data_IF_584653816629
#
_entry.id   IF_584653816629
#
_cell.length_a   1.000
_cell.length_b   1.000
_cell.length_c   1.000
_cell.angle_alpha   90.00
_cell.angle_beta   90.00
_cell.angle_gamma   90.00
#
_symmetry.space_group_name_H-M   'P 1'
#
loop_
_entity.id
_entity.type
_entity.pdbx_description
1 polymer ?
#
# COMPACT_ATOMS: atom_id res chain seq x y z
N UNK A 1 15.97 -14.02 -28.48
CA UNK A 1 17.06 -13.55 -27.19
C UNK A 1 16.55 -12.83 -26.06
N UNK A 2 15.61 -13.57 -25.62
CA UNK A 2 15.09 -12.68 -24.26
C UNK A 2 15.80 -12.13 -23.20
N UNK A 3 15.48 -10.81 -23.58
CA UNK A 3 16.30 -10.10 -22.32
C UNK A 3 16.70 -10.13 -20.91
N UNK A 4 17.40 -10.34 -20.76
CA UNK A 4 16.89 -10.54 -19.22
C UNK A 4 16.81 -9.23 -18.30
N UNK A 5 15.86 -9.36 -17.56
CA UNK A 5 15.37 -8.43 -16.70
C UNK A 5 14.73 -7.14 -17.21
N UNK A 6 14.58 -7.28 -18.63
CA UNK A 6 13.22 -5.78 -18.98
C UNK A 6 12.24 -6.01 -18.64
N UNK A 7 11.58 -5.08 -18.03
CA UNK A 7 10.33 -4.86 -17.49
C UNK A 7 8.97 -4.10 -17.74
N UNK A 8 8.22 -4.23 -18.28
CA UNK A 8 7.53 -3.41 -19.31
C UNK A 8 6.33 -2.79 -17.97
N UNK A 9 6.26 -1.51 -18.25
CA UNK A 9 4.91 -1.14 -17.51
C UNK A 9 4.23 -0.76 -18.14
N UNK A 10 2.37 -1.23 -17.96
CA UNK A 10 1.10 -0.99 -18.72
C UNK A 10 0.22 -1.63 -18.19
N UNK A 11 -0.77 -0.33 -18.44
CA UNK A 11 -2.19 -0.31 -17.67
C UNK A 11 -1.76 -0.13 -15.63
N UNK A 12 -0.39 0.14 -15.61
CA UNK A 12 -0.37 0.24 -14.25
C UNK A 12 0.27 -1.04 -13.24
N UNK A 13 0.49 -2.20 -13.98
CA UNK A 13 1.06 -3.78 -13.86
C UNK A 13 2.56 -3.28 -14.25
N UNK A 14 3.62 -4.19 -14.08
CA UNK A 14 5.09 -4.22 -14.26
C UNK A 14 4.90 -5.97 -14.45
N UNK A 15 5.11 -5.78 -15.97
CA UNK A 15 5.47 -7.20 -16.69
C UNK A 15 6.99 -7.14 -16.34
N UNK A 16 7.15 -8.48 -16.07
CA UNK A 16 8.88 -9.11 -16.10
C UNK A 16 9.00 -10.16 -15.62
N UNK A 17 10.04 -11.03 -16.79
CA UNK A 17 10.33 -11.95 -16.56
C UNK A 17 11.10 -12.76 -15.37
N UNK A 18 10.61 -13.05 -14.67
CA UNK A 18 11.36 -13.73 -13.41
C UNK A 18 11.86 -15.01 -13.05
N UNK A 19 13.10 -15.87 -12.42
CA UNK A 19 13.22 -16.99 -12.62
C UNK A 19 12.08 -17.73 -11.66
N UNK A 20 12.49 -18.99 -12.04
CA UNK A 20 11.57 -19.58 -11.12
C UNK A 20 12.08 -19.45 -9.91
N UNK A 21 10.65 -20.01 -8.82
CA UNK A 21 11.14 -20.03 -7.18
C UNK A 21 11.88 -21.00 -6.49
N UNK A 22 11.49 -22.44 -7.79
CA UNK A 22 12.52 -23.45 -7.36
C UNK A 22 13.11 -23.89 -7.72
N UNK A 23 14.18 -23.09 -8.50
CA UNK A 23 15.45 -23.10 -9.39
C UNK A 23 15.60 -23.67 -10.93
N UNK A 24 14.45 -24.59 -11.42
CA UNK A 24 14.68 -24.97 -12.54
C UNK A 24 14.76 -23.75 -13.23
N UNK A 25 15.41 -24.35 -14.09
CA UNK A 25 16.27 -23.45 -15.43
C UNK A 25 15.13 -23.04 -16.53
N UNK A 26 13.88 -22.15 -16.08
CA UNK A 26 12.57 -21.90 -15.98
C UNK A 26 12.51 -20.56 -15.86
N UNK A 27 11.75 -19.64 -16.60
CA UNK A 27 11.52 -18.26 -16.35
C UNK A 27 9.47 -18.26 -16.81
N UNK A 28 9.14 -17.46 -15.96
CA UNK A 28 7.55 -16.94 -16.02
C UNK A 28 7.25 -15.41 -16.11
N UNK A 29 6.14 -15.25 -16.87
CA UNK A 29 5.84 -14.05 -16.57
C UNK A 29 5.31 -13.73 -15.62
N UNK A 30 5.98 -12.68 -14.53
CA UNK A 30 5.58 -12.19 -13.14
C UNK A 30 4.54 -10.96 -13.54
N UNK A 31 3.28 -10.68 -13.21
CA UNK A 31 3.03 -9.44 -13.42
C UNK A 31 2.46 -9.04 -11.87
N UNK A 32 2.97 -7.65 -11.44
CA UNK A 32 2.42 -7.10 -10.58
C UNK A 32 2.27 -5.88 -10.20
N UNK A 33 1.70 -4.76 -9.12
CA UNK A 33 1.06 -3.64 -9.60
C UNK A 33 2.69 -2.40 -9.55
N UNK A 34 2.68 -1.43 -10.62
CA UNK A 34 3.43 -0.85 -10.34
C UNK A 34 3.66 0.09 -9.86
N UNK A 35 5.25 0.33 -9.38
CA UNK A 35 5.51 0.87 -8.09
C UNK A 35 4.64 2.72 -8.29
N UNK A 36 4.17 3.51 -9.64
CA UNK A 36 3.61 4.53 -9.56
C UNK A 36 1.75 4.59 -8.99
N UNK A 37 1.55 3.44 -9.51
CA UNK A 37 -0.12 3.53 -8.28
C UNK A 37 -0.17 3.06 -7.10
N UNK A 38 1.07 2.10 -7.02
CA UNK A 38 1.60 1.85 -5.67
C UNK A 38 1.49 3.16 -4.48
N UNK A 39 2.13 4.01 -4.96
CA UNK A 39 2.31 5.47 -4.40
C UNK A 39 1.06 6.15 -4.11
N UNK A 40 0.44 5.92 -5.65
CA UNK A 40 -0.42 7.11 -5.06
C UNK A 40 -1.74 6.65 -4.46
N UNK A 41 -1.60 5.07 -4.37
CA UNK A 41 -2.76 4.61 -3.13
C UNK A 41 -2.34 4.70 -2.04
N UNK A 42 -0.74 5.01 -1.51
CA UNK A 42 -0.21 5.33 -0.26
C UNK A 42 -0.42 6.68 -0.27
N UNK A 43 -0.61 8.01 -1.13
CA UNK A 43 -0.76 9.58 -0.94
C UNK A 43 -2.22 9.46 -0.86
N UNK A 44 -3.25 8.76 -1.21
CA UNK A 44 -4.83 8.61 -1.33
C UNK A 44 -4.83 8.44 0.19
N UNK A 45 -4.60 7.85 0.30
CA UNK A 45 -4.54 6.91 2.36
C UNK A 45 -3.83 8.02 2.68
N UNK A 46 -2.73 8.87 2.94
CA UNK A 46 -2.13 9.68 3.82
C UNK A 46 -2.88 11.19 3.56
N UNK A 47 -3.47 11.47 2.76
CA UNK A 47 -4.07 12.40 2.90
C UNK A 47 -5.59 12.20 3.81
N UNK A 48 -6.05 11.27 3.73
CA UNK A 48 -7.22 10.54 4.67
C UNK A 48 -7.10 10.46 5.83
N UNK A 49 -5.67 10.37 6.29
CA UNK A 49 -5.24 10.11 7.11
C UNK A 49 -4.55 10.97 8.29
N UNK A 50 -4.07 12.32 7.19
CA UNK A 50 -3.59 13.34 7.98
C UNK A 50 -3.72 14.30 8.18
N UNK A 51 -5.51 14.67 8.57
CA UNK A 51 -6.13 15.52 9.19
C UNK A 51 -6.51 14.93 10.38
N UNK A 52 -5.71 14.44 11.28
CA UNK A 52 -5.30 13.37 12.69
C UNK A 52 -6.89 14.42 13.72
N UNK A 53 -7.37 15.54 13.58
CA UNK A 53 -7.61 15.98 14.97
C UNK A 53 -9.04 16.28 13.69
N UNK A 54 -9.49 16.72 12.69
CA UNK A 54 -10.45 17.27 12.21
C UNK A 54 -11.74 16.41 11.68
N UNK A 55 -10.96 14.88 11.50
CA UNK A 55 -12.21 13.55 10.95
C UNK A 55 -12.49 12.51 11.77
N UNK A 56 -14.03 12.36 11.97
CA UNK A 56 -14.40 10.99 12.34
C UNK A 56 -13.70 9.81 12.36
N UNK A 57 -13.09 8.85 13.35
CA UNK A 57 -12.59 7.45 13.08
C UNK A 57 -12.77 6.90 12.18
N UNK A 58 -13.89 6.58 12.24
CA UNK A 58 -15.02 5.57 11.19
C UNK A 58 -15.38 6.35 9.85
N UNK A 59 -15.03 7.57 9.58
CA UNK A 59 -15.30 7.95 8.62
C UNK A 59 -14.11 7.81 7.58
N UNK A 60 -13.18 7.78 8.31
CA UNK A 60 -11.66 7.79 7.72
C UNK A 60 -11.45 6.34 7.21
N UNK A 61 -12.01 5.14 8.57
CA UNK A 61 -11.77 3.68 8.16
C UNK A 61 -12.85 3.19 7.22
N UNK A 62 -13.88 4.04 6.80
CA UNK A 62 -14.85 3.88 5.65
C UNK A 62 -14.70 4.29 4.46
N UNK A 63 -13.70 5.51 4.77
CA UNK A 63 -12.75 6.01 2.92
C UNK A 63 -11.55 4.90 2.84
N UNK A 64 -10.92 4.23 3.60
CA UNK A 64 -10.14 4.01 3.24
C UNK A 64 -10.18 2.34 2.87
N UNK A 65 -11.00 1.90 3.45
CA UNK A 65 -11.81 1.10 3.21
C UNK A 65 -12.05 0.72 1.33
N UNK A 66 -13.15 1.75 1.27
CA UNK A 66 -13.86 1.67 0.19
C UNK A 66 -12.60 2.15 -1.06
N UNK A 67 -11.67 2.53 -0.56
CA UNK A 67 -10.46 2.80 -1.30
C UNK A 67 -9.80 1.71 -1.94
N UNK A 68 -9.03 0.74 -0.94
CA UNK A 68 -8.79 -0.36 -0.27
C UNK A 68 -9.74 -1.65 -1.54
N UNK A 69 -10.85 -1.84 -1.02
CA UNK A 69 -11.65 -2.77 -2.23
C UNK A 69 -11.43 -2.29 -3.40
N UNK A 70 -11.60 -0.87 -3.81
CA UNK A 70 -11.68 -0.60 -5.45
C UNK A 70 -10.42 -1.08 -5.67
N UNK A 71 -9.13 -0.58 -4.82
CA UNK A 71 -7.80 -1.27 -5.45
C UNK A 71 -7.71 -2.34 -5.45
N UNK A 72 -8.24 -3.62 -4.55
CA UNK A 72 -8.31 -4.61 -4.56
C UNK A 72 -8.64 -5.09 -6.08
N UNK A 73 -10.19 -4.83 -5.88
CA UNK A 73 -10.76 -5.39 -7.58
C UNK A 73 -9.85 -4.95 -8.66
N UNK A 74 -9.13 -4.00 -8.60
CA UNK A 74 -8.45 -3.62 -10.19
C UNK A 74 -6.91 -4.55 -10.27
N UNK A 75 -6.12 -4.67 -8.43
CA UNK A 75 -5.23 -5.13 -8.81
C UNK A 75 -4.90 -6.28 -8.26
N UNK A 76 -5.97 -7.32 -8.02
CA UNK A 76 -5.98 -8.66 -7.83
C UNK A 76 -5.46 -9.67 -9.67
N UNK A 77 -5.05 -9.15 -9.72
CA UNK A 77 -4.56 -10.06 -11.31
C UNK A 77 -2.90 -10.02 -11.05
N UNK A 78 -2.89 -11.64 -11.14
CA UNK A 78 -0.80 -11.89 -11.35
C UNK A 78 -0.76 -12.52 -9.81
N UNK A 79 0.52 -11.49 -9.77
CA UNK A 79 1.16 -11.74 -8.72
C UNK A 79 1.27 -10.68 -7.35
N UNK A 80 0.27 -10.26 -7.06
CA UNK A 80 -0.05 -9.21 -6.20
C UNK A 80 -0.01 -9.42 -4.79
N UNK A 81 0.11 -10.50 -4.27
CA UNK A 81 0.40 -10.41 -2.83
C UNK A 81 1.21 -9.72 -2.01
N UNK A 82 2.49 -9.51 -2.51
CA UNK A 82 3.41 -9.20 -2.22
C UNK A 82 3.04 -7.73 -1.78
N UNK A 83 2.86 -6.98 -2.70
CA UNK A 83 2.54 -5.55 -2.94
C UNK A 83 1.46 -5.48 -1.84
N UNK A 84 0.32 -6.08 -1.91
CA UNK A 84 -0.64 -6.20 -1.08
C UNK A 84 -0.37 -6.06 0.38
N UNK A 85 0.73 -6.81 1.08
CA UNK A 85 0.88 -7.58 2.26
C UNK A 85 1.57 -5.97 2.39
N UNK A 86 2.20 -5.32 1.84
CA UNK A 86 3.38 -4.45 1.84
C UNK A 86 2.19 -3.05 2.17
N UNK A 87 1.44 -2.95 1.17
CA UNK A 87 0.13 -1.94 1.48
C UNK A 87 -0.78 -2.24 2.84
N UNK A 88 -1.14 -3.03 3.34
CA UNK A 88 -1.57 -3.55 4.40
C UNK A 88 -0.92 -2.55 5.42
N UNK A 89 0.56 -3.09 5.28
CA UNK A 89 1.46 -3.14 6.88
C UNK A 89 1.07 -1.15 6.62
N UNK A 90 1.49 -0.88 5.48
CA UNK A 90 0.99 1.00 5.11
C UNK A 90 -0.12 1.42 5.99
N UNK A 91 -1.26 1.24 5.35
CA UNK A 91 -2.07 1.17 5.82
C UNK A 91 -2.50 1.30 7.81
N UNK A 92 -2.18 -0.25 8.09
CA UNK A 92 -2.09 -0.25 9.25
C UNK A 92 -1.26 0.79 10.21
N UNK A 93 -0.10 1.05 9.35
CA UNK A 93 0.59 1.73 10.55
C UNK A 93 0.29 3.41 10.59
N UNK A 94 -0.51 3.70 9.32
CA UNK A 94 -0.94 4.76 9.17
C UNK A 94 -2.18 4.93 10.57
N UNK A 95 -2.97 3.98 10.36
CA UNK A 95 -3.92 4.06 11.50
C UNK A 95 -3.84 4.01 12.91
N UNK A 96 -2.58 3.24 13.35
CA UNK A 96 -1.85 3.43 14.35
C UNK A 96 -1.27 4.77 14.76
N UNK A 97 -0.55 5.43 13.92
CA UNK A 97 -0.26 6.72 14.19
C UNK A 97 -1.69 7.96 14.30
N UNK A 98 -2.44 7.77 13.39
CA UNK A 98 -3.93 8.50 13.71
C UNK A 98 -4.29 8.27 14.85
N UNK A 99 -4.42 6.90 15.46
CA UNK A 99 -4.70 6.95 16.67
C UNK A 99 -4.07 7.64 17.79
N UNK A 100 -3.04 7.31 17.81
CA UNK A 100 -1.85 7.84 18.75
C UNK A 100 -2.23 9.20 18.86
N UNK A 101 -2.51 9.71 17.66
CA UNK A 101 -2.08 11.20 17.61
C UNK A 101 -3.62 11.91 18.75
N UNK A 102 -4.49 11.26 18.11
CA UNK A 102 -5.54 11.80 18.98
C UNK A 102 -5.79 11.17 20.45
N UNK A 103 -4.83 10.08 21.00
CA UNK A 103 -4.49 10.15 22.45
C UNK A 103 -3.81 11.17 23.34
N UNK A 104 -4.94 11.71 24.02
CA UNK A 104 -4.85 12.42 25.15
C UNK A 104 -3.77 12.28 25.99
N UNK A 105 -3.84 11.01 26.00
CA UNK A 105 -2.59 9.98 27.17
C UNK A 105 -1.33 10.15 26.61
N UNK A 106 -1.09 10.52 25.56
CA UNK A 106 0.63 11.41 24.86
C UNK A 106 0.50 12.68 24.93
N UNK A 107 -0.33 13.17 25.73
CA UNK A 107 -0.15 15.10 25.22
C UNK A 107 -0.11 15.48 26.48
N UNK A 108 0.30 14.64 27.32
CA UNK A 108 1.17 15.24 28.97
C UNK A 108 1.60 17.14 28.75
N UNK A 109 1.32 17.74 29.32
CA UNK A 109 2.27 19.38 29.29
C UNK A 109 3.10 19.21 30.33
N UNK A 110 4.22 19.26 29.87
CA UNK A 110 5.14 19.42 30.79
C UNK A 110 5.08 20.32 31.72
N UNK A 111 5.12 19.43 33.19
CA UNK A 111 4.92 20.43 34.34
C UNK A 111 5.95 21.45 33.99
N UNK A 112 6.03 22.81 34.55
CA UNK A 112 7.30 23.53 33.95
C UNK A 112 7.46 23.61 35.77
N UNK A 113 8.50 23.44 36.24
CA UNK A 113 8.89 23.10 37.97
C UNK A 113 9.08 24.36 38.20
#
# INVERSE_FOLDING_TARGET
MERTGESLNFLGFTLRYDRDRYGRNRRYLNLFPASKPVERFKDKVWTLTGSGYGRPLKDALEQVSRLSGGWKQYFDFGYPRKCFRDLNWFVLQRFKNFLQHRSQRKCKPQRQA
#
